data_IF_990514547643
#
_entry.id   IF_990514547643
#
_cell.length_a   1.000
_cell.length_b   1.000
_cell.length_c   1.000
_cell.angle_alpha   90.00
_cell.angle_beta   90.00
_cell.angle_gamma   90.00
#
_symmetry.space_group_name_H-M   'P 1'
#
loop_
_entity.id
_entity.type
_entity.pdbx_description
1 polymer ?
#
# COMPACT_ATOMS: atom_id res chain seq x y z
N UNK A 1 -39.71 -7.72 -29.93
CA UNK A 1 -40.67 -7.92 -28.57
C UNK A 1 -39.52 -8.60 -27.59
N UNK A 2 -39.14 -7.89 -26.48
CA UNK A 2 -38.50 -8.31 -25.72
C UNK A 2 -39.68 -9.71 -24.76
N UNK A 3 -38.98 -10.51 -24.73
CA UNK A 3 -39.32 -11.95 -23.85
C UNK A 3 -39.73 -11.55 -22.44
N UNK A 4 -40.73 -11.32 -21.88
CA UNK A 4 -40.77 -11.26 -20.13
C UNK A 4 -40.12 -12.14 -19.55
N UNK A 5 -39.07 -12.14 -18.67
CA UNK A 5 -38.57 -12.99 -17.69
C UNK A 5 -39.82 -13.91 -17.27
N UNK A 6 -39.88 -15.45 -17.45
CA UNK A 6 -39.99 -16.02 -16.19
C UNK A 6 -40.17 -15.79 -14.91
N UNK A 7 -41.31 -16.11 -14.11
CA UNK A 7 -41.27 -15.85 -12.39
C UNK A 7 -39.93 -16.70 -12.11
N UNK A 8 -39.64 -18.01 -12.50
CA UNK A 8 -38.42 -19.06 -12.50
C UNK A 8 -37.26 -17.81 -12.37
N UNK A 9 -36.98 -17.17 -13.50
CA UNK A 9 -35.83 -17.09 -14.03
C UNK A 9 -35.36 -15.26 -12.98
N UNK A 10 -36.59 -14.88 -12.78
CA UNK A 10 -36.48 -13.66 -12.02
C UNK A 10 -36.13 -14.17 -10.67
N UNK A 11 -36.66 -15.32 -9.48
CA UNK A 11 -36.36 -15.85 -8.41
C UNK A 11 -34.62 -16.28 -8.67
N UNK A 12 -34.26 -16.84 -9.50
CA UNK A 12 -33.14 -17.33 -9.87
C UNK A 12 -31.69 -16.28 -9.65
N UNK A 13 -32.12 -14.68 -10.54
CA UNK A 13 -31.56 -13.89 -10.52
C UNK A 13 -31.57 -13.17 -8.98
N UNK A 14 -32.71 -13.42 -8.74
CA UNK A 14 -32.68 -12.69 -6.92
C UNK A 14 -31.61 -13.32 -5.91
N UNK A 15 -31.65 -14.61 -5.74
CA UNK A 15 -31.25 -15.24 -5.54
C UNK A 15 -29.37 -15.38 -5.78
N UNK A 16 -28.97 -15.13 -6.79
CA UNK A 16 -27.91 -14.99 -7.81
C UNK A 16 -27.35 -13.58 -6.80
N UNK A 17 -28.11 -12.38 -7.02
CA UNK A 17 -27.76 -11.05 -6.10
C UNK A 17 -27.73 -11.20 -4.76
N UNK A 18 -28.55 -11.94 -4.54
CA UNK A 18 -28.21 -12.07 -2.84
C UNK A 18 -27.05 -12.81 -2.15
N UNK A 19 -26.62 -14.10 -3.25
CA UNK A 19 -25.46 -14.27 -2.86
C UNK A 19 -24.47 -13.40 -3.10
N UNK A 20 -24.29 -12.79 -3.99
CA UNK A 20 -22.89 -11.89 -4.49
C UNK A 20 -23.15 -10.87 -4.16
N UNK A 21 -24.45 -10.27 -3.03
CA UNK A 21 -24.25 -9.39 -1.77
C UNK A 21 -23.63 -9.41 -0.48
N UNK A 22 -24.37 -10.92 -0.41
CA UNK A 22 -23.57 -11.96 0.55
C UNK A 22 -22.15 -11.75 0.63
N UNK A 23 -21.82 -12.32 -0.67
CA UNK A 23 -20.24 -12.75 -1.24
C UNK A 23 -19.32 -10.76 -0.69
N UNK A 24 -19.78 -9.74 -1.48
CA UNK A 24 -19.48 -8.33 -0.95
C UNK A 24 -18.96 -7.62 0.51
N UNK A 25 -20.41 -8.37 1.18
CA UNK A 25 -20.79 -7.75 2.23
C UNK A 25 -19.48 -8.81 3.74
N UNK A 26 -19.05 -9.95 3.11
CA UNK A 26 -18.24 -10.31 3.32
C UNK A 26 -16.84 -10.19 3.33
N UNK A 27 -16.76 -9.60 1.92
CA UNK A 27 -15.14 -9.37 1.74
C UNK A 27 -15.14 -8.03 2.36
N UNK A 28 -16.44 -6.91 2.19
CA UNK A 28 -16.09 -5.47 3.54
C UNK A 28 -15.55 -5.80 4.17
N UNK A 29 -16.92 -6.66 5.14
CA UNK A 29 -16.07 -6.83 6.34
C UNK A 29 -14.74 -7.41 6.46
N UNK A 30 -14.34 -8.37 6.03
CA UNK A 30 -12.72 -8.88 5.98
C UNK A 30 -11.80 -7.50 5.85
N UNK A 31 -12.05 -6.51 4.97
CA UNK A 31 -11.48 -5.59 4.27
C UNK A 31 -11.55 -4.49 5.44
N UNK A 32 -12.59 -4.22 5.99
CA UNK A 32 -13.14 -3.34 7.00
C UNK A 32 -12.08 -3.82 8.56
N UNK A 33 -12.16 -5.22 8.36
CA UNK A 33 -11.40 -5.79 10.12
C UNK A 33 -9.40 -5.61 9.53
N UNK A 34 -9.34 -5.37 8.60
CA UNK A 34 -8.48 -5.31 7.82
C UNK A 34 -7.85 -3.93 8.13
N UNK A 35 -9.04 -3.07 7.84
CA UNK A 35 -8.94 -1.59 7.84
C UNK A 35 -9.32 -0.79 9.31
N UNK A 36 -10.12 -1.63 10.23
CA UNK A 36 -9.95 -1.57 11.31
C UNK A 36 -9.18 -1.96 12.38
N UNK A 37 -8.39 -2.84 11.53
CA UNK A 37 -7.50 -3.48 12.16
C UNK A 37 -6.22 -2.29 12.51
N UNK A 38 -6.37 -1.84 13.34
CA UNK A 38 -5.29 -0.95 13.90
C UNK A 38 -4.75 0.59 12.96
N UNK A 39 -5.58 1.07 13.30
CA UNK A 39 -5.23 2.75 13.82
C UNK A 39 -4.35 2.18 15.13
N UNK A 40 -3.20 1.68 15.00
CA UNK A 40 -2.24 2.20 15.83
C UNK A 40 -1.90 3.47 16.43
N UNK A 41 -2.31 4.40 17.39
CA UNK A 41 -2.16 5.29 17.99
C UNK A 41 -1.30 4.29 19.57
N UNK A 42 0.04 4.31 19.50
CA UNK A 42 1.11 3.67 20.67
C UNK A 42 0.40 2.18 20.68
N UNK A 43 0.62 1.19 19.94
CA UNK A 43 0.11 0.33 20.95
C UNK A 43 1.60 -0.77 20.03
N UNK A 44 2.70 -0.23 20.77
CA UNK A 44 4.13 -0.99 20.32
C UNK A 44 4.22 -2.52 21.74
N UNK A 45 2.88 -3.27 20.98
CA UNK A 45 2.67 -4.89 21.89
C UNK A 45 2.71 -5.41 21.24
N UNK A 46 3.60 -5.62 20.51
CA UNK A 46 4.92 -6.57 19.79
C UNK A 46 6.12 -6.44 20.34
N UNK A 47 6.84 -6.92 21.61
CA UNK A 47 8.35 -7.21 22.00
C UNK A 47 8.89 -7.86 20.55
N UNK A 48 9.94 -6.76 20.73
CA UNK A 48 10.62 -7.06 19.57
C UNK A 48 11.06 -8.27 19.23
N UNK A 49 11.10 -9.33 18.78
CA UNK A 49 11.25 -10.32 18.37
C UNK A 49 12.10 -10.41 17.42
N UNK A 50 13.64 -10.86 17.44
CA UNK A 50 14.87 -11.07 16.70
C UNK A 50 14.28 -10.20 14.87
N UNK A 51 13.35 -10.89 14.77
CA UNK A 51 12.95 -10.48 13.24
C UNK A 51 12.43 -9.35 13.05
N UNK A 52 11.55 -8.32 13.45
CA UNK A 52 11.20 -6.85 13.67
C UNK A 52 12.06 -6.29 12.45
N UNK A 53 11.72 -5.72 11.69
CA UNK A 53 11.91 -4.27 10.74
C UNK A 53 12.00 -2.99 11.01
N UNK A 54 12.62 -2.22 11.22
CA UNK A 54 12.88 -0.86 11.83
C UNK A 54 12.33 -0.19 10.46
N UNK A 55 11.30 0.51 10.41
CA UNK A 55 10.85 1.54 9.27
C UNK A 55 11.42 3.14 9.91
N UNK A 56 12.03 3.61 8.77
CA UNK A 56 12.80 5.13 8.93
C UNK A 56 12.13 5.72 7.50
N UNK A 57 10.80 6.98 7.84
CA UNK A 57 10.37 7.83 7.05
C UNK A 57 11.17 9.24 6.97
N UNK A 58 11.49 9.88 6.25
CA UNK A 58 11.76 10.91 5.56
C UNK A 58 10.60 11.81 6.38
N UNK A 59 11.19 13.25 6.87
CA UNK A 59 10.26 14.55 6.43
C UNK A 59 9.08 14.47 5.83
N UNK A 60 9.02 14.37 4.52
CA UNK A 60 8.69 14.81 3.23
C UNK A 60 7.43 13.49 3.11
N UNK A 61 7.53 12.28 4.01
CA UNK A 61 6.62 11.05 3.64
C UNK A 61 5.76 11.01 5.23
N UNK A 62 6.47 11.45 5.98
CA UNK A 62 6.16 11.62 7.47
C UNK A 62 5.06 12.77 8.00
N UNK A 63 5.70 13.84 7.32
CA UNK A 63 4.67 15.29 8.50
C UNK A 63 4.46 15.61 7.37
N UNK A 64 4.40 15.59 6.02
CA UNK A 64 3.58 16.53 4.80
C UNK A 64 4.85 16.81 3.55
N UNK A 65 3.64 15.90 2.48
CA UNK A 65 2.62 16.48 2.05
C UNK A 65 1.51 14.87 1.85
N UNK A 66 2.78 14.08 2.75
CA UNK A 66 2.07 12.08 2.53
C UNK A 66 1.90 12.28 3.82
N UNK A 67 0.69 11.08 4.34
CA UNK A 67 0.77 10.25 5.47
C UNK A 67 0.74 9.02 4.92
N UNK A 68 1.30 7.92 5.51
CA UNK A 68 2.11 6.43 5.36
C UNK A 68 0.59 6.18 5.52
N UNK A 69 -0.49 5.10 4.79
CA UNK A 69 -1.31 4.75 5.23
C UNK A 69 -1.13 2.84 5.70
N UNK A 70 -0.10 2.58 5.01
CA UNK A 70 0.20 1.47 4.75
C UNK A 70 1.77 1.30 4.40
N UNK A 71 2.48 0.46 4.68
CA UNK A 71 3.88 -0.43 4.33
C UNK A 71 3.86 -1.74 4.73
N UNK A 72 4.69 -2.54 3.69
CA UNK A 72 4.49 -3.49 3.99
C UNK A 72 5.91 -3.83 3.02
N UNK A 73 6.63 -5.47 3.76
CA UNK A 73 7.93 -5.77 3.38
C UNK A 73 7.22 -7.54 3.11
N UNK A 74 7.24 -7.53 1.71
CA UNK A 74 7.22 -9.01 1.20
C UNK A 74 8.65 -9.83 1.49
N UNK A 75 8.62 -10.46 2.18
CA UNK A 75 10.45 -11.50 2.30
C UNK A 75 10.09 -12.49 1.60
N UNK A 76 8.95 -13.48 1.17
CA UNK A 76 8.12 -14.09 0.15
C UNK A 76 9.03 -14.07 -1.42
N UNK A 77 8.01 -12.67 -1.65
CA UNK A 77 8.34 -12.01 -2.77
C UNK A 77 8.93 -11.20 -3.18
N UNK A 78 10.15 -10.66 -1.92
CA UNK A 78 10.89 -9.77 -2.21
C UNK A 78 10.48 -8.26 -2.70
N UNK A 79 9.51 -7.98 -2.21
CA UNK A 79 8.67 -6.64 -2.36
C UNK A 79 8.35 -5.76 -1.14
N UNK A 80 8.67 -4.69 -1.55
CA UNK A 80 8.16 -3.28 -0.35
C UNK A 80 6.87 -2.91 -1.18
N UNK A 81 5.33 -2.42 -0.45
CA UNK A 81 4.76 -1.82 -1.02
C UNK A 81 4.64 -0.60 -0.13
N UNK A 82 3.58 0.33 -0.40
CA UNK A 82 3.50 2.04 0.51
C UNK A 82 2.33 2.38 -0.39
N UNK A 83 1.25 2.44 0.52
CA UNK A 83 -0.17 3.49 0.25
C UNK A 83 0.29 4.82 1.23
N UNK A 84 0.54 5.85 -0.06
CA UNK A 84 0.46 7.08 0.42
C UNK A 84 -1.01 7.96 0.54
N UNK A 85 -1.18 8.55 1.12
CA UNK A 85 -2.34 9.82 1.17
C UNK A 85 -1.74 11.11 1.06
N UNK A 86 -2.16 11.86 0.14
CA UNK A 86 -1.98 12.79 -0.32
C UNK A 86 -2.63 14.09 1.01
N UNK A 87 -1.96 14.66 2.21
CA UNK A 87 -2.30 15.47 2.86
C UNK A 87 -2.30 16.84 2.82
N UNK A 88 -1.76 17.16 1.31
CA UNK A 88 -1.34 18.61 1.61
C UNK A 88 -1.31 19.02 -0.17
N UNK A 89 -0.42 20.16 -0.32
CA UNK A 89 -0.30 20.33 -1.79
C UNK A 89 1.26 19.66 -1.90
N UNK A 90 1.70 18.99 -3.27
CA UNK A 90 2.51 17.88 -3.36
C UNK A 90 3.92 18.78 -4.14
N UNK A 91 5.05 18.91 -4.02
CA UNK A 91 6.05 19.59 -4.66
C UNK A 91 6.12 18.79 -6.11
N UNK A 92 6.62 19.59 -6.83
CA UNK A 92 6.78 18.12 -8.61
C UNK A 92 5.54 17.63 -8.60
N UNK A 93 4.24 17.71 -8.44
CA UNK A 93 3.47 16.75 -8.88
C UNK A 93 3.52 16.22 -10.02
N UNK A 94 3.88 16.60 -11.34
CA UNK A 94 4.26 15.71 -12.51
C UNK A 94 5.67 14.58 -12.38
N UNK A 95 6.18 14.72 -11.33
CA UNK A 95 7.57 13.37 -11.30
C UNK A 95 6.06 12.62 -10.27
N UNK A 96 5.02 12.82 -9.94
CA UNK A 96 4.54 11.85 -8.93
C UNK A 96 3.14 11.58 -10.22
N UNK A 97 2.43 12.08 -11.20
CA UNK A 97 1.94 11.62 -11.73
C UNK A 97 1.90 11.50 -13.29
N UNK A 98 3.85 12.13 -13.44
CA UNK A 98 3.78 11.55 -14.70
C UNK A 98 3.32 10.33 -15.79
N UNK A 99 3.93 10.21 -17.08
CA UNK A 99 3.52 8.73 -17.57
C UNK A 99 4.74 7.74 -17.03
N UNK A 100 6.10 8.64 -16.82
CA UNK A 100 6.79 7.32 -16.23
C UNK A 100 5.83 6.86 -14.94
N UNK A 101 6.21 5.54 -14.69
CA UNK A 101 5.53 4.64 -13.27
C UNK A 101 6.46 4.96 -11.81
N UNK A 102 7.72 5.25 -12.22
CA UNK A 102 8.91 5.85 -11.23
C UNK A 102 8.80 6.72 -10.44
N UNK A 103 8.74 7.04 -9.06
CA UNK A 103 8.21 8.24 -8.51
C UNK A 103 9.01 8.33 -7.47
N UNK A 104 9.28 9.63 -7.19
CA UNK A 104 10.56 10.08 -6.47
C UNK A 104 10.63 9.73 -5.29
N UNK A 105 10.57 8.89 -5.14
CA UNK A 105 10.96 7.69 -3.73
C UNK A 105 11.82 6.44 -4.00
N UNK A 106 12.58 6.30 -2.92
CA UNK A 106 13.89 5.37 -2.78
C UNK A 106 13.69 4.57 -1.62
N UNK A 107 13.57 3.52 -1.47
CA UNK A 107 14.06 2.14 -0.65
C UNK A 107 15.73 2.33 -0.29
N UNK A 108 16.14 2.23 0.85
CA UNK A 108 17.46 1.33 1.20
C UNK A 108 16.87 0.54 2.10
N UNK A 109 17.31 -0.93 2.17
CA UNK A 109 17.14 -2.40 2.59
C UNK A 109 18.68 -1.78 3.43
N UNK A 110 18.51 -1.68 4.88
CA UNK A 110 19.64 -2.31 6.15
C UNK A 110 19.67 -3.68 6.20
N UNK A 111 20.55 -4.26 5.87
CA UNK A 111 20.64 -5.99 7.11
C UNK A 111 21.68 -5.79 8.34
N UNK A 112 21.51 -6.77 8.92
CA UNK A 112 22.06 -6.62 10.48
C UNK A 112 23.64 -6.28 10.57
N UNK A 113 24.41 -6.90 9.30
CA UNK A 113 25.57 -6.60 8.91
C UNK A 113 25.91 -5.27 8.39
N UNK A 114 25.29 -4.68 8.03
CA UNK A 114 25.20 -2.83 7.92
C UNK A 114 25.41 -2.80 6.19
N UNK A 115 24.98 -3.78 5.31
CA UNK A 115 25.20 -4.12 4.14
C UNK A 115 23.84 -3.08 3.53
N UNK A 116 23.93 -2.70 2.41
CA UNK A 116 23.00 -2.19 1.82
C UNK A 116 22.43 -2.01 0.70
N UNK A 117 21.15 -2.15 0.44
CA UNK A 117 20.91 -2.20 -0.87
C UNK A 117 19.49 -0.96 -1.05
N UNK A 118 19.83 -0.85 -2.60
CA UNK A 118 18.31 0.67 -2.97
C UNK A 118 18.00 -0.07 -4.05
N UNK A 119 16.65 0.75 -4.18
CA UNK A 119 15.80 0.29 -4.82
C UNK A 119 14.72 1.99 -4.98
N UNK A 120 14.24 2.35 -6.44
CA UNK A 120 13.38 2.75 -6.73
C UNK A 120 11.70 2.54 -6.85
N UNK A 121 10.69 3.36 -6.01
CA UNK A 121 9.35 3.01 -5.91
C UNK A 121 9.01 3.22 -7.24
N UNK A 122 8.11 1.93 -7.71
CA UNK A 122 7.19 2.24 -9.07
C UNK A 122 5.56 2.61 -8.56
N UNK A 123 5.08 3.51 -9.36
CA UNK A 123 3.29 3.76 -9.09
C UNK A 123 2.51 2.52 -9.93
N UNK A 124 2.01 2.16 -8.51
CA UNK A 124 1.35 0.92 -9.60
C UNK A 124 -0.27 1.68 -9.12
N UNK A 125 -0.68 2.50 -8.48
CA UNK A 125 -2.09 3.16 -8.72
C UNK A 125 -2.64 4.33 -8.21
N UNK A 126 -2.90 4.63 -8.69
CA UNK A 126 -4.05 6.46 -8.15
C UNK A 126 -2.26 7.67 -8.98
N UNK A 127 -2.85 8.32 -9.79
CA UNK A 127 -2.28 9.35 -10.57
C UNK A 127 -2.67 10.60 -10.61
N UNK A 128 -3.42 11.13 -8.89
CA UNK A 128 -4.05 12.20 -8.86
C UNK A 128 -2.65 12.41 -7.43
N UNK A 129 -2.72 13.88 -7.28
CA UNK A 129 -1.86 14.40 -6.02
C UNK A 129 -2.72 15.40 -5.51
N UNK A 130 -4.17 15.61 -5.59
CA UNK A 130 -5.02 16.07 -4.81
C UNK A 130 -5.41 15.82 -3.40
N UNK A 131 -5.09 16.97 -2.21
CA UNK A 131 -5.76 16.57 -1.00
C UNK A 131 -6.51 15.24 -0.80
N UNK A 132 -6.37 14.24 -0.24
CA UNK A 132 -7.27 13.09 0.36
C UNK A 132 -7.16 12.06 -1.26
N UNK A 133 -6.76 12.06 -1.89
CA UNK A 133 -5.91 11.12 -3.17
C UNK A 133 -5.03 10.09 -2.36
N UNK A 134 -5.06 9.22 -2.81
CA UNK A 134 -4.16 7.13 -2.20
C UNK A 134 -3.49 7.25 -3.60
N UNK A 135 -2.07 7.14 -3.14
CA UNK A 135 -0.89 6.82 -3.96
C UNK A 135 -0.19 5.51 -3.85
N UNK A 136 -0.63 4.43 -4.58
CA UNK A 136 0.25 3.02 -4.25
C UNK A 136 1.28 3.43 -4.92
N UNK A 137 2.45 2.61 -4.65
CA UNK A 137 3.94 2.34 -4.81
C UNK A 137 4.65 1.20 -4.22
N UNK A 138 4.99 0.70 -5.42
CA UNK A 138 5.98 -0.52 -4.82
C UNK A 138 7.47 -0.56 -5.43
N UNK A 139 8.54 -1.11 -4.77
CA UNK A 139 9.61 -1.48 -5.27
C UNK A 139 9.86 -3.01 -4.92
N UNK A 140 10.58 -3.25 -6.24
CA UNK A 140 11.05 -4.84 -6.46
C UNK A 140 12.95 -4.57 -5.87
N UNK A 141 12.63 -5.47 -4.54
CA UNK A 141 14.12 -5.64 -3.89
C UNK A 141 14.93 -7.07 -4.17
N UNK A 142 13.80 -7.75 -4.36
CA UNK A 142 14.40 -9.09 -4.28
C UNK A 142 14.35 -10.08 -3.01
N UNK A 143 13.81 -11.53 -3.22
CA UNK A 143 13.86 -12.24 -2.34
C UNK A 143 14.98 -12.33 -0.93
N UNK A 144 16.13 -12.96 -1.64
CA UNK A 144 17.55 -12.26 -0.51
C UNK A 144 17.74 -11.30 -0.09
N UNK A 145 17.29 -10.20 -0.60
CA UNK A 145 17.83 -9.09 0.39
C UNK A 145 16.80 -8.59 1.13
N UNK A 146 15.12 -9.37 0.89
CA UNK A 146 14.49 -9.01 1.67
C UNK A 146 14.55 -10.02 2.76
N UNK A 147 14.70 -10.99 2.78
CA UNK A 147 15.22 -11.69 3.53
C UNK A 147 16.33 -11.53 4.75
N UNK A 148 16.79 -10.77 4.27
CA UNK A 148 17.96 -10.42 5.12
C UNK A 148 17.96 -8.71 6.27
N UNK A 149 16.78 -7.55 5.76
CA UNK A 149 16.03 -6.74 5.81
C UNK A 149 15.99 -6.31 7.54
N UNK A 150 16.82 -5.35 8.06
CA UNK A 150 16.39 -5.17 9.66
C UNK A 150 16.17 -4.19 9.57
N UNK A 151 16.09 -3.01 8.43
CA UNK A 151 16.09 -1.89 8.78
C UNK A 151 15.51 -1.40 7.04
N UNK A 152 14.63 -0.63 7.22
CA UNK A 152 14.06 0.04 5.39
C UNK A 152 13.68 0.96 6.11
N UNK A 153 14.33 2.22 5.37
CA UNK A 153 14.16 3.61 4.91
C UNK A 153 14.04 3.98 3.84
N UNK A 154 12.90 4.70 3.64
CA UNK A 154 12.48 5.25 2.69
C UNK A 154 12.19 6.87 2.38
N UNK A 155 13.00 7.22 1.56
CA UNK A 155 13.59 8.79 0.99
C UNK A 155 12.74 9.19 -0.06
N UNK A 156 12.26 10.41 0.05
CA UNK A 156 11.77 11.64 -1.26
C UNK A 156 13.34 12.01 -1.92
N UNK A 157 13.65 11.43 -3.61
CA UNK A 157 14.67 12.37 -3.80
C UNK A 157 14.12 13.92 -4.29
N UNK A 158 14.50 14.50 -3.90
CA UNK A 158 14.06 16.04 -4.23
C UNK A 158 15.34 16.43 -5.58
N UNK A 159 14.97 16.14 -6.75
CA UNK A 159 15.36 16.56 -8.03
C UNK A 159 15.68 18.09 -8.58
#
# INVERSE_FOLDING_TARGET
MAKKPSLQEVEQRVQQLEQRYRDLLERVEIMESTTFGVVAEETDLRVPGEDAVVWTFDDYLDKRPFKVLYKSLDREDGQIELLLQVTGAVPDANAWTGKQKEVPVTVTLRTAAGRETHATFQRQRGNRVDPGANIHVRADIGVEQAALARQVIVQHVSR
#
